data_IF_932304736532
#
_entry.id   IF_932304736532
#
_cell.length_a   1.000
_cell.length_b   1.000
_cell.length_c   1.000
_cell.angle_alpha   90.00
_cell.angle_beta   90.00
_cell.angle_gamma   90.00
#
_symmetry.space_group_name_H-M   'P 1'
#
loop_
_entity.id
_entity.type
_entity.pdbx_description
1 polymer ?
#
# COMPACT_ATOMS: atom_id res chain seq x y z
N UNK A 1 26.34 -3.92 13.75
CA UNK A 1 25.39 -5.44 13.59
C UNK A 1 25.57 -6.07 11.89
N UNK A 2 26.13 -7.30 11.82
CA UNK A 2 26.10 -7.37 10.32
C UNK A 2 24.56 -7.55 10.07
N UNK A 3 24.49 -6.91 8.69
CA UNK A 3 22.92 -6.93 8.05
C UNK A 3 23.15 -8.64 7.48
N UNK A 4 22.21 -9.24 8.25
CA UNK A 4 21.59 -10.21 7.59
C UNK A 4 20.85 -10.03 6.59
N UNK A 5 21.41 -9.59 5.15
CA UNK A 5 19.86 -9.70 4.03
C UNK A 5 19.27 -10.84 4.14
N UNK A 6 18.15 -11.13 4.30
CA UNK A 6 17.28 -11.99 3.70
C UNK A 6 17.56 -12.01 2.01
N UNK A 7 18.13 -13.04 2.29
CA UNK A 7 18.50 -13.49 0.68
C UNK A 7 17.34 -14.51 0.16
N UNK A 8 16.56 -12.92 -0.57
CA UNK A 8 15.23 -14.06 -1.62
C UNK A 8 15.57 -13.19 -2.82
N UNK A 9 15.52 -14.30 -3.33
CA UNK A 9 15.73 -14.65 -4.69
C UNK A 9 15.00 -13.55 -5.99
N UNK A 10 15.16 -13.08 -7.39
CA UNK A 10 14.58 -12.49 -7.33
C UNK A 10 13.20 -12.87 -8.31
N UNK A 11 13.10 -14.22 -8.16
CA UNK A 11 11.63 -14.41 -8.52
C UNK A 11 10.65 -14.44 -6.91
N UNK A 12 11.33 -14.04 -6.05
CA UNK A 12 10.24 -14.26 -4.97
C UNK A 12 10.92 -15.60 -4.17
N UNK A 13 10.65 -15.64 -2.78
CA UNK A 13 11.08 -16.83 -1.95
C UNK A 13 9.37 -17.22 -1.91
N UNK A 14 9.17 -18.88 -2.44
CA UNK A 14 7.60 -19.29 -1.77
C UNK A 14 8.21 -20.31 -0.67
N UNK A 15 7.19 -19.31 0.74
CA UNK A 15 6.99 -20.44 1.59
C UNK A 15 5.38 -21.09 1.77
N UNK A 16 5.13 -21.77 2.34
CA UNK A 16 3.72 -22.24 2.62
C UNK A 16 2.63 -21.11 2.84
N UNK A 17 2.69 -19.83 2.97
CA UNK A 17 1.47 -18.97 3.00
C UNK A 17 1.87 -18.12 1.50
N UNK A 18 2.38 -18.30 0.86
CA UNK A 18 2.84 -17.31 -0.55
C UNK A 18 3.93 -17.10 -0.83
N UNK A 19 4.33 -15.87 -1.93
CA UNK A 19 5.40 -15.90 -2.14
C UNK A 19 5.58 -14.45 -1.91
N UNK A 20 6.64 -14.52 -1.00
CA UNK A 20 7.57 -13.13 -0.53
C UNK A 20 8.92 -12.36 -1.66
N UNK A 21 8.55 -11.25 -2.13
CA UNK A 21 9.36 -10.77 -2.89
C UNK A 21 10.45 -10.25 -2.32
N UNK A 22 11.80 -9.91 -2.86
CA UNK A 22 12.87 -9.17 -2.87
C UNK A 22 12.76 -7.21 -1.91
N UNK A 23 13.04 -7.28 -1.12
CA UNK A 23 13.06 -5.94 -0.89
C UNK A 23 13.95 -5.31 -1.91
N UNK A 24 13.56 -4.06 -2.58
CA UNK A 24 14.62 -3.03 -3.41
C UNK A 24 15.42 -2.45 -2.13
N UNK A 25 16.81 -1.57 -2.97
CA UNK A 25 17.32 -0.92 -2.19
C UNK A 25 16.44 0.52 -1.89
N UNK A 26 16.49 1.01 -0.56
CA UNK A 26 15.50 2.04 0.03
C UNK A 26 15.47 3.24 -1.14
N UNK A 27 16.69 3.58 -1.93
CA UNK A 27 16.60 4.61 -2.79
C UNK A 27 15.48 4.28 -4.32
N UNK A 28 15.39 2.92 -4.60
CA UNK A 28 14.36 2.62 -5.56
C UNK A 28 13.10 2.60 -5.12
N UNK A 29 12.92 2.51 -3.78
CA UNK A 29 11.81 2.59 -3.15
C UNK A 29 11.05 4.26 -3.15
N UNK A 30 12.07 4.91 -2.63
CA UNK A 30 11.98 6.45 -2.45
C UNK A 30 11.43 6.58 -4.23
N UNK A 31 11.90 6.54 -5.10
CA UNK A 31 11.92 6.55 -6.65
C UNK A 31 10.84 6.43 -6.77
N UNK A 32 10.26 5.01 -6.50
CA UNK A 32 9.06 4.33 -7.02
C UNK A 32 8.12 5.12 -6.03
N UNK A 33 7.73 5.61 -4.99
CA UNK A 33 6.72 6.49 -4.35
C UNK A 33 6.67 7.92 -4.88
N UNK A 34 8.09 8.40 -4.97
CA UNK A 34 7.83 9.69 -5.92
C UNK A 34 7.37 9.47 -7.34
N UNK A 35 7.35 8.53 -7.78
CA UNK A 35 6.88 8.39 -9.16
C UNK A 35 5.51 7.91 -9.11
N UNK A 36 5.09 7.20 -7.75
CA UNK A 36 3.61 7.10 -7.91
C UNK A 36 2.85 8.07 -7.60
N UNK A 37 3.58 9.33 -6.56
CA UNK A 37 2.66 10.41 -6.36
C UNK A 37 2.58 11.14 -7.75
N UNK A 38 3.98 11.25 -8.39
CA UNK A 38 3.57 12.04 -9.70
C UNK A 38 2.58 11.55 -10.98
N UNK A 39 2.58 10.16 -10.77
CA UNK A 39 1.32 9.19 -11.53
C UNK A 39 0.15 9.66 -11.04
N UNK A 40 -0.45 9.98 -9.60
CA UNK A 40 -1.53 10.50 -9.15
C UNK A 40 -1.55 11.90 -9.86
N UNK A 41 -0.81 12.79 -9.86
CA UNK A 41 -1.03 13.91 -10.73
C UNK A 41 -1.13 14.13 -12.08
N UNK A 42 -0.39 13.31 -12.79
CA UNK A 42 -0.64 12.62 -14.28
C UNK A 42 -2.28 12.53 -14.11
N UNK A 43 -2.69 11.15 -13.40
CA UNK A 43 -3.77 10.49 -13.77
C UNK A 43 -4.84 11.46 -14.15
N UNK A 44 -4.93 12.01 -12.64
CA UNK A 44 -5.69 13.77 -12.52
C UNK A 44 -5.74 14.23 -13.45
N UNK A 45 -4.91 15.18 -13.72
CA UNK A 45 -4.69 15.58 -15.29
C UNK A 45 -5.29 15.21 -16.17
N UNK A 46 -5.15 14.33 -16.82
CA UNK A 46 -5.73 13.34 -18.35
C UNK A 46 -7.04 12.98 -17.81
N UNK A 47 -7.50 12.90 -16.43
CA UNK A 47 -8.81 12.90 -16.93
C UNK A 47 -9.69 13.68 -16.63
N UNK A 48 -9.59 15.37 -16.26
CA UNK A 48 -9.77 16.26 -15.99
C UNK A 48 -9.80 17.50 -17.07
N UNK A 49 -8.73 16.71 -18.28
CA UNK A 49 -9.09 17.15 -19.15
C UNK A 49 -9.70 16.28 -20.08
N UNK A 50 -10.22 15.18 -20.24
CA UNK A 50 -10.96 14.63 -21.04
C UNK A 50 -12.17 15.79 -21.94
N UNK A 51 -12.80 16.36 -20.77
CA UNK A 51 -14.30 16.52 -21.52
C UNK A 51 -13.87 17.96 -22.20
N UNK A 52 -12.75 19.04 -21.78
CA UNK A 52 -12.80 20.13 -22.10
C UNK A 52 -13.20 21.21 -21.53
N UNK A 53 -14.60 20.81 -21.21
CA UNK A 53 -15.52 21.86 -20.65
C UNK A 53 -16.23 21.64 -19.17
N UNK A 54 -15.08 21.50 -18.64
CA UNK A 54 -15.62 21.24 -16.90
C UNK A 54 -15.69 22.45 -16.03
N UNK A 55 -16.14 22.13 -15.11
CA UNK A 55 -16.09 23.91 -14.59
C UNK A 55 -14.77 23.36 -13.86
N UNK A 56 -14.13 24.67 -13.36
CA UNK A 56 -13.22 24.50 -12.44
C UNK A 56 -13.24 23.42 -10.96
N UNK A 57 -14.30 23.70 -10.71
CA UNK A 57 -14.52 22.69 -9.35
C UNK A 57 -14.56 21.19 -9.88
N UNK A 58 -14.92 20.86 -10.63
CA UNK A 58 -15.13 19.24 -11.34
C UNK A 58 -13.83 18.93 -11.64
N UNK A 59 -13.11 19.91 -12.47
CA UNK A 59 -11.82 20.15 -12.83
C UNK A 59 -10.77 19.54 -11.34
N UNK A 60 -11.32 19.96 -10.20
CA UNK A 60 -10.38 20.19 -9.38
C UNK A 60 -10.99 18.39 -8.29
N UNK A 61 -12.55 18.19 -8.73
CA UNK A 61 -12.55 16.91 -7.36
C UNK A 61 -11.94 15.75 -8.27
N UNK A 62 -11.93 16.00 -9.67
CA UNK A 62 -11.37 15.21 -10.92
C UNK A 62 -9.85 14.53 -10.06
N UNK A 63 -9.18 15.72 -10.48
CA UNK A 63 -7.72 16.26 -9.89
C UNK A 63 -7.62 15.45 -9.06
N UNK A 64 -8.29 15.63 -8.03
CA UNK A 64 -7.68 15.47 -6.47
C UNK A 64 -7.87 13.85 -6.02
N UNK A 65 -8.92 13.31 -6.92
CA UNK A 65 -9.57 12.23 -6.61
C UNK A 65 -8.13 11.44 -6.49
N UNK A 66 -6.99 11.19 -7.48
CA UNK A 66 -5.87 9.95 -7.36
C UNK A 66 -4.73 10.29 -6.16
N UNK A 67 -5.12 11.66 -5.75
CA UNK A 67 -4.09 12.72 -4.81
C UNK A 67 -4.75 11.54 -3.42
N UNK A 68 -5.70 11.53 -3.48
CA UNK A 68 -6.64 11.06 -2.31
C UNK A 68 -6.33 9.00 -2.23
N UNK A 69 -6.36 8.77 -3.33
CA UNK A 69 -6.49 7.25 -3.42
C UNK A 69 -4.90 6.74 -3.05
N UNK A 70 -3.72 8.02 -2.95
CA UNK A 70 -2.84 7.35 -3.01
C UNK A 70 -2.22 7.63 -1.53
N UNK A 71 -2.64 9.18 -1.37
CA UNK A 71 -2.83 9.49 0.06
C UNK A 71 -2.87 8.31 1.37
N UNK A 72 -4.58 8.42 0.97
CA UNK A 72 -5.50 7.24 2.13
C UNK A 72 -4.94 6.17 1.84
N UNK A 73 -4.74 5.45 0.22
CA UNK A 73 -3.98 3.81 0.42
C UNK A 73 -2.71 3.80 0.95
N UNK A 74 -2.05 4.65 1.21
CA UNK A 74 -0.95 4.84 1.90
C UNK A 74 -0.57 4.67 3.46
N UNK A 75 -1.17 5.35 3.89
CA UNK A 75 -1.53 5.88 5.01
C UNK A 75 -2.51 4.83 5.59
N UNK A 76 -3.43 4.49 5.30
CA UNK A 76 -4.17 2.94 5.83
C UNK A 76 -3.52 1.74 5.65
N UNK A 77 -2.10 1.52 4.80
CA UNK A 77 -1.08 0.11 4.10
C UNK A 77 -0.29 0.25 5.61
N UNK A 78 0.46 1.72 5.66
CA UNK A 78 1.20 1.49 6.86
C UNK A 78 0.47 2.14 8.14
N UNK A 79 -0.80 2.42 8.41
CA UNK A 79 -1.40 2.35 9.75
C UNK A 79 -1.69 0.91 10.71
N UNK A 80 -2.24 -0.29 9.41
CA UNK A 80 -2.53 -1.66 9.50
C UNK A 80 -1.21 -1.79 9.85
N UNK A 81 0.64 -1.84 9.28
CA UNK A 81 1.52 -2.50 9.53
C UNK A 81 2.14 -2.18 10.93
N UNK A 82 1.84 -1.02 11.50
CA UNK A 82 2.42 -0.40 12.55
C UNK A 82 1.54 -1.15 13.80
N UNK A 83 0.00 -1.32 13.52
CA UNK A 83 -0.86 -2.00 14.45
C UNK A 83 -0.53 -3.74 14.24
N UNK A 84 -0.29 -4.43 12.97
CA UNK A 84 0.43 -5.53 12.68
C UNK A 84 1.69 -5.90 13.68
N UNK A 85 2.87 -4.82 13.94
CA UNK A 85 4.09 -4.52 14.36
C UNK A 85 3.90 -4.58 15.74
N UNK A 86 3.10 -3.75 16.34
CA UNK A 86 2.67 -3.45 17.48
C UNK A 86 2.09 -4.96 18.65
N UNK A 87 1.01 -5.45 18.02
CA UNK A 87 0.28 -6.70 18.30
C UNK A 87 1.68 -7.94 18.35
N UNK A 88 2.20 -7.99 17.65
CA UNK A 88 3.61 -8.88 17.53
C UNK A 88 4.21 -8.86 18.53
N UNK A 89 4.73 -7.76 19.35
CA UNK A 89 5.57 -6.76 20.27
C UNK A 89 5.13 -7.18 21.80
N UNK A 90 3.30 -6.86 21.99
CA UNK A 90 2.84 -7.09 22.88
C UNK A 90 2.72 -8.48 23.11
N UNK A 91 2.16 -9.34 22.20
CA UNK A 91 2.52 -10.63 22.38
C UNK A 91 3.93 -11.69 22.70
N UNK A 92 5.04 -10.91 22.18
CA UNK A 92 6.27 -11.31 22.37
C UNK A 92 6.56 -10.34 23.80
N UNK A 93 6.85 -9.29 24.21
CA UNK A 93 6.52 -8.68 25.62
C UNK A 93 6.19 -9.80 26.72
N UNK A 94 4.35 -10.24 26.52
CA UNK A 94 3.80 -10.74 27.08
C UNK A 94 4.71 -12.25 27.45
N UNK A 95 4.92 -12.80 26.46
CA UNK A 95 5.66 -13.80 26.75
C UNK A 95 6.72 -13.95 27.37
N UNK A 96 8.04 -13.10 27.21
CA UNK A 96 8.85 -13.01 27.94
C UNK A 96 8.84 -12.17 29.30
N UNK A 97 7.71 -11.63 29.97
CA UNK A 97 7.25 -11.73 31.13
C UNK A 97 6.86 -12.85 31.74
N UNK A 98 6.34 -13.87 31.15
CA UNK A 98 5.84 -14.94 31.41
C UNK A 98 6.74 -15.90 31.49
N UNK A 99 7.92 -16.08 30.96
CA UNK A 99 9.08 -17.03 30.90
C UNK A 99 10.10 -16.20 32.03
N UNK A 100 10.57 -15.07 32.39
CA UNK A 100 11.32 -14.15 33.51
C UNK A 100 9.76 -15.03 34.39
N UNK A 101 8.89 -14.97 35.04
CA UNK A 101 7.89 -15.45 35.85
C UNK A 101 8.23 -16.75 36.58
N UNK A 102 8.20 -17.55 35.08
CA UNK A 102 8.05 -19.16 35.55
C UNK A 102 9.48 -19.64 35.35
N UNK A 103 10.68 -18.87 35.65
CA UNK A 103 12.57 -19.15 35.27
C UNK A 103 12.83 -19.74 34.22
N UNK A 104 11.48 -19.63 33.19
CA UNK A 104 12.42 -20.54 31.93
C UNK A 104 13.43 -20.04 30.94
N UNK A 105 14.76 -19.53 31.58
CA UNK A 105 15.36 -19.15 30.68
C UNK A 105 15.83 -19.57 28.83
N UNK A 106 15.59 -20.62 28.92
CA UNK A 106 15.59 -21.15 27.43
C UNK A 106 14.79 -20.44 26.33
N UNK A 107 13.12 -20.07 27.29
CA UNK A 107 12.18 -19.33 26.67
C UNK A 107 12.78 -18.35 25.91
N UNK A 108 13.41 -17.45 27.18
CA UNK A 108 13.36 -16.10 27.74
C UNK A 108 14.67 -15.29 26.12
N UNK A 109 15.50 -16.05 26.05
CA UNK A 109 16.90 -16.07 24.97
C UNK A 109 16.01 -16.35 23.75
N UNK A 110 15.67 -17.06 23.53
CA UNK A 110 14.33 -17.01 22.06
C UNK A 110 13.64 -16.40 22.12
N UNK A 111 12.78 -15.45 22.99
CA UNK A 111 11.75 -14.49 22.60
C UNK A 111 12.55 -13.23 22.19
N UNK A 112 13.82 -12.81 22.78
CA UNK A 112 14.83 -11.63 22.37
C UNK A 112 15.38 -11.39 21.26
N UNK A 113 15.42 -12.51 20.73
CA UNK A 113 15.90 -12.59 19.59
C UNK A 113 14.78 -12.50 18.79
N UNK A 114 14.64 -11.32 17.58
CA UNK A 114 13.50 -11.45 16.35
C UNK A 114 13.96 -12.61 15.59
N UNK A 115 13.04 -13.22 15.42
CA UNK A 115 13.60 -14.78 14.57
C UNK A 115 13.62 -13.86 12.99
N UNK A 116 13.69 -14.24 12.35
CA UNK A 116 14.09 -13.84 10.75
C UNK A 116 12.58 -14.53 9.98
N UNK A 117 11.83 -15.70 10.54
CA UNK A 117 11.09 -16.24 10.43
C UNK A 117 9.51 -15.15 10.16
N UNK A 118 9.89 -14.50 11.89
CA UNK A 118 8.23 -13.17 12.35
C UNK A 118 9.07 -12.60 11.03
N UNK A 119 10.33 -12.35 10.71
CA UNK A 119 10.06 -11.30 9.72
C UNK A 119 10.01 -11.77 8.53
N UNK A 120 9.98 -12.46 7.57
CA UNK A 120 9.73 -12.86 6.65
C UNK A 120 7.73 -13.21 6.52
N UNK A 121 7.19 -13.84 8.06
CA UNK A 121 5.97 -13.48 7.63
C UNK A 121 5.36 -11.99 7.88
N UNK A 122 5.90 -11.08 8.25
CA UNK A 122 5.30 -9.71 8.36
C UNK A 122 5.88 -8.58 7.23
N UNK A 123 6.66 -9.32 6.55
CA UNK A 123 6.92 -9.01 4.85
C UNK A 123 6.07 -9.26 4.21
N UNK A 124 5.76 -10.28 4.30
CA UNK A 124 4.72 -11.51 3.58
C UNK A 124 2.90 -10.53 3.84
N UNK A 125 2.84 -10.34 4.92
CA UNK A 125 1.79 -9.79 5.46
C UNK A 125 1.92 -8.13 4.88
N UNK A 126 2.59 -7.84 5.03
CA UNK A 126 2.47 -6.37 4.18
C UNK A 126 2.23 -5.82 3.02
N UNK A 127 3.35 -7.38 2.30
CA UNK A 127 3.05 -7.15 0.55
C UNK A 127 1.70 -7.74 0.40
N UNK A 128 1.08 -8.20 0.91
CA UNK A 128 -0.16 -9.11 0.83
C UNK A 128 -1.33 -7.92 1.33
N UNK A 129 -1.28 -7.03 2.08
CA UNK A 129 -1.99 -5.75 2.54
C UNK A 129 -2.22 -4.34 1.23
N UNK A 130 -1.25 -4.54 0.62
CA UNK A 130 -1.21 -3.77 -0.28
C UNK A 130 -2.49 -3.53 -1.20
N UNK A 131 -3.01 -4.85 -0.90
CA UNK A 131 -4.70 -4.93 -1.47
C UNK A 131 -5.36 -3.86 -1.37
N UNK A 132 -5.22 -3.28 -0.15
CA UNK A 132 -5.98 -1.74 0.09
C UNK A 132 -5.59 -1.00 -1.31
N UNK A 133 -4.91 -0.97 -1.66
CA UNK A 133 -4.61 0.18 -2.59
C UNK A 133 -5.92 -0.42 -3.72
N UNK A 134 -6.31 -1.73 -4.13
CA UNK A 134 -7.45 -1.99 -5.25
C UNK A 134 -8.45 -1.57 -4.66
N UNK A 135 -8.54 -2.06 -3.49
CA UNK A 135 -9.76 -1.42 -2.60
C UNK A 135 -10.36 -0.15 -2.34
N UNK A 136 -9.13 1.11 -2.17
CA UNK A 136 -9.50 1.88 -2.43
C UNK A 136 -9.45 3.00 -3.95
N UNK A 137 -8.87 2.32 -4.60
CA UNK A 137 -9.20 2.76 -6.60
C UNK A 137 -10.90 2.51 -7.07
N UNK A 138 -11.29 1.12 -6.23
CA UNK A 138 -12.51 1.03 -6.59
C UNK A 138 -13.33 1.88 -5.64
N UNK A 139 -13.18 1.96 -4.26
CA UNK A 139 -13.81 2.50 -3.69
C UNK A 139 -14.13 4.24 -4.36
N UNK A 140 -13.09 4.72 -4.28
CA UNK A 140 -12.81 6.07 -4.83
C UNK A 140 -13.07 6.17 -6.17
N UNK A 141 -12.90 5.60 -7.07
CA UNK A 141 -13.52 5.64 -8.13
C UNK A 141 -15.26 5.48 -8.47
N UNK A 142 -15.65 4.45 -7.46
CA UNK A 142 -17.03 4.54 -7.68
C UNK A 142 -17.75 5.69 -6.92
N UNK A 143 -17.14 6.29 -5.90
CA UNK A 143 -17.82 7.70 -5.11
C UNK A 143 -17.68 8.91 -6.37
N UNK A 144 -15.94 8.56 -7.17
CA UNK A 144 -15.94 9.79 -7.97
C UNK A 144 -16.69 9.96 -9.51
N UNK A 145 -16.75 8.69 -9.81
CA UNK A 145 -17.69 8.40 -10.30
C UNK A 145 -19.32 9.10 -10.45
N UNK A 146 -19.71 8.39 -9.45
CA UNK A 146 -21.00 9.14 -8.82
C UNK A 146 -21.08 10.59 -9.15
N UNK A 147 -20.47 11.26 -8.28
CA UNK A 147 -20.13 12.53 -8.31
C UNK A 147 -19.75 12.92 -9.68
N UNK A 148 -19.71 12.67 -10.78
CA UNK A 148 -19.48 12.84 -12.23
C UNK A 148 -20.39 12.65 -12.81
N UNK A 149 -21.55 12.44 -12.41
CA UNK A 149 -22.88 12.59 -13.33
C UNK A 149 -23.54 13.82 -12.53
N UNK A 150 -23.14 14.46 -11.86
CA UNK A 150 -23.28 15.70 -11.57
C UNK A 150 -22.91 16.97 -12.60
N UNK A 151 -21.62 16.53 -12.98
CA UNK A 151 -21.28 17.88 -13.61
C UNK A 151 -21.88 18.03 -14.92
N UNK A 152 -21.60 19.15 -14.99
CA UNK A 152 -22.01 19.87 -16.58
C UNK A 152 -20.95 19.87 -17.59
N UNK A 153 -20.53 19.28 -18.71
CA UNK A 153 -19.99 18.83 -19.49
C UNK A 153 -20.74 18.00 -20.83
N UNK A 154 -19.71 18.77 -22.27
CA UNK A 154 -20.15 18.06 -23.62
C UNK A 154 -19.78 16.57 -23.39
N UNK A 155 -19.12 16.05 -22.83
CA UNK A 155 -19.05 14.73 -22.91
C UNK A 155 -20.19 14.15 -22.38
N UNK A 156 -20.78 12.81 -23.01
CA UNK A 156 -21.96 11.67 -22.06
C UNK A 156 -21.16 11.47 -20.79
N UNK A 157 -22.59 12.07 -19.61
CA UNK A 157 -22.31 11.50 -18.46
C UNK A 157 -22.36 10.13 -18.11
N UNK A 158 -22.30 9.03 -18.93
CA UNK A 158 -22.49 7.83 -18.56
C UNK A 158 -20.83 7.33 -18.86
N UNK A 159 -20.56 7.85 -20.72
CA UNK A 159 -19.06 7.56 -20.47
C UNK A 159 -17.96 8.33 -19.16
N UNK A 160 -18.40 9.78 -18.97
CA UNK A 160 -17.18 9.65 -18.07
C UNK A 160 -16.85 9.30 -16.36
N UNK A 161 -18.57 9.11 -15.84
CA UNK A 161 -18.76 7.99 -14.72
C UNK A 161 -17.73 6.44 -15.36
N UNK A 162 -17.99 5.95 -16.33
CA UNK A 162 -16.87 4.69 -16.40
C UNK A 162 -15.64 5.18 -16.60
N UNK A 163 -15.16 5.71 -16.94
CA UNK A 163 -13.30 6.36 -17.43
C UNK A 163 -13.09 6.73 -16.25
N UNK A 164 -13.90 7.81 -15.25
CA UNK A 164 -13.57 7.47 -13.42
C UNK A 164 -13.43 6.55 -12.74
N UNK A 165 -14.03 5.42 -13.24
CA UNK A 165 -14.07 4.19 -12.46
C UNK A 165 -12.82 3.55 -12.89
N UNK A 166 -12.43 3.91 -14.42
CA UNK A 166 -11.76 2.53 -15.02
C UNK A 166 -10.04 3.03 -14.49
N UNK A 167 -9.64 4.64 -14.85
CA UNK A 167 -8.88 5.33 -14.35
C UNK A 167 -8.06 5.04 -12.86
N UNK A 168 -9.40 5.48 -12.35
CA UNK A 168 -9.25 5.14 -10.39
C UNK A 168 -9.11 3.70 -9.73
N UNK A 169 -9.54 2.57 -10.71
CA UNK A 169 -9.35 0.95 -10.51
C UNK A 169 -7.98 0.77 -11.09
N UNK A 170 -7.70 1.31 -12.04
CA UNK A 170 -6.43 0.90 -12.94
C UNK A 170 -5.06 1.30 -12.11
N UNK A 171 -5.14 2.90 -11.47
CA UNK A 171 -3.97 3.47 -10.54
C UNK A 171 -4.25 2.69 -9.52
N UNK A 172 -5.24 2.35 -8.62
CA UNK A 172 -5.00 1.26 -7.57
C UNK A 172 -4.31 0.04 -7.79
N UNK A 173 -4.69 -0.34 -8.81
CA UNK A 173 -4.52 -1.85 -9.28
C UNK A 173 -2.54 -1.90 -9.94
N UNK A 174 -2.52 -0.56 -10.17
CA UNK A 174 -0.78 -0.21 -10.37
C UNK A 174 0.16 0.06 -8.98
N UNK A 175 -0.69 0.95 -8.54
CA UNK A 175 -0.13 0.96 -7.04
C UNK A 175 -0.11 -0.79 -5.89
N UNK A 176 -1.13 -1.14 -5.80
CA UNK A 176 -1.11 -2.84 -5.58
C UNK A 176 0.26 -3.31 -6.00
N UNK A 177 0.21 -3.36 -7.70
CA UNK A 177 1.49 -4.41 -7.78
C UNK A 177 2.87 -3.77 -7.61
N UNK A 178 3.02 -2.65 -7.46
CA UNK A 178 4.53 -2.04 -6.91
C UNK A 178 4.78 -2.51 -5.10
N UNK A 179 3.36 -2.34 -4.58
CA UNK A 179 3.79 -2.39 -3.11
C UNK A 179 3.17 -4.10 -2.95
N UNK A 180 3.29 -5.03 -3.30
CA UNK A 180 2.80 -6.32 -3.69
C UNK A 180 4.21 -7.04 -3.93
N UNK A 181 5.09 -6.34 -4.79
CA UNK A 181 6.77 -6.50 -5.12
C UNK A 181 7.46 -5.70 -4.32
N UNK A 182 7.33 -4.95 -3.29
CA UNK A 182 7.76 -4.55 -2.12
C UNK A 182 9.02 -3.69 -2.64
N UNK A 183 7.90 -2.77 -3.43
CA UNK A 183 8.36 -1.25 -3.80
C UNK A 183 8.34 -0.21 -3.16
N UNK A 184 7.30 -0.75 -2.02
CA UNK A 184 6.62 1.00 -1.15
C UNK A 184 7.49 0.48 0.02
N UNK A 185 8.28 1.80 0.61
CA UNK A 185 9.39 1.73 2.02
C UNK A 185 8.41 0.88 3.12
N UNK A 186 9.27 -0.02 3.45
CA UNK A 186 8.52 -0.83 5.00
C UNK A 186 8.58 0.26 5.88
N UNK A 187 7.43 0.27 6.65
CA UNK A 187 7.36 1.83 7.88
C UNK A 187 8.60 1.35 8.98
N UNK A 188 9.42 0.59 8.84
CA UNK A 188 10.70 0.07 10.16
C UNK A 188 11.95 0.93 9.95
N UNK A 189 12.07 1.70 8.68
CA UNK A 189 12.87 1.89 8.81
C UNK A 189 12.58 3.85 9.33
#
# INVERSE_FOLDING_TARGET
MKNNKLNIPGSGMKTEKGIVYPIPSSGKQILVLVASFFAALLFGFVISSIPGDLSELAIGVLFFLFIIIFMLGYSIWIGWMKLKILSTFKKTILRGFKNILTKNEAGLKNDLSFPEEKLLDLLLASQKSTKIFVIMGWLSGLVGGIISLSFDTSINKTILFVLVIIFAAGFGHLLYYFGRRGYFPFPEE
#
